data_IF_774046118762
#
_entry.id   IF_774046118762
#
_cell.length_a   1.000
_cell.length_b   1.000
_cell.length_c   1.000
_cell.angle_alpha   90.00
_cell.angle_beta   90.00
_cell.angle_gamma   90.00
#
_symmetry.space_group_name_H-M   'P 1'
#
loop_
_entity.id
_entity.type
_entity.pdbx_description
1 polymer ?
#
# COMPACT_ATOMS: atom_id res chain seq x y z
N UNK A 1 -30.31 -47.67 -9.43
CA UNK A 1 -30.55 -46.48 -8.57
C UNK A 1 -29.74 -46.09 -6.99
N UNK A 2 -29.83 -46.47 -7.09
CA UNK A 2 -28.39 -46.48 -5.91
C UNK A 2 -27.29 -45.99 -5.97
N UNK A 3 -27.14 -46.06 -8.00
CA UNK A 3 -25.63 -45.22 -8.40
C UNK A 3 -25.83 -44.01 -8.65
N UNK A 4 -27.27 -43.63 -8.65
CA UNK A 4 -27.95 -41.83 -9.17
C UNK A 4 -27.61 -41.25 -7.48
N UNK A 5 -27.72 -41.89 -6.24
CA UNK A 5 -27.51 -41.33 -5.33
C UNK A 5 -25.95 -40.87 -4.88
N UNK A 6 -25.32 -42.59 -4.85
CA UNK A 6 -23.70 -41.64 -4.82
C UNK A 6 -23.46 -40.92 -5.65
N UNK A 7 -23.91 -40.99 -7.19
CA UNK A 7 -22.74 -39.81 -7.79
C UNK A 7 -23.81 -38.48 -7.20
N UNK A 8 -24.93 -37.74 -7.22
CA UNK A 8 -25.27 -37.05 -6.67
C UNK A 8 -24.20 -36.38 -5.25
N UNK A 9 -23.89 -37.72 -4.72
CA UNK A 9 -23.34 -37.23 -3.13
C UNK A 9 -21.96 -36.96 -3.32
N UNK A 10 -21.35 -37.83 -4.15
CA UNK A 10 -19.66 -37.58 -4.55
C UNK A 10 -19.70 -36.14 -5.31
N UNK A 11 -21.10 -35.62 -5.97
CA UNK A 11 -20.97 -34.47 -6.42
C UNK A 11 -21.18 -33.07 -5.57
N UNK A 12 -21.89 -33.30 -4.90
CA UNK A 12 -22.01 -32.31 -3.78
C UNK A 12 -20.84 -32.33 -3.16
N UNK A 13 -20.55 -33.32 -2.18
CA UNK A 13 -18.99 -33.16 -1.58
C UNK A 13 -17.85 -32.57 -2.41
N UNK A 14 -17.88 -32.62 -3.74
CA UNK A 14 -16.48 -32.02 -4.57
C UNK A 14 -17.20 -30.79 -4.74
N UNK A 15 -18.17 -30.37 -5.08
CA UNK A 15 -18.56 -28.91 -5.09
C UNK A 15 -17.87 -28.00 -3.68
N UNK A 16 -18.30 -28.83 -2.42
CA UNK A 16 -18.09 -28.16 -1.02
C UNK A 16 -16.51 -28.35 -0.65
N UNK A 17 -16.09 -29.16 -1.38
CA UNK A 17 -14.43 -29.19 -1.25
C UNK A 17 -13.72 -27.85 -2.17
N UNK A 18 -14.15 -27.73 -3.22
CA UNK A 18 -13.98 -26.79 -4.17
C UNK A 18 -14.56 -24.97 -3.34
N UNK A 19 -15.73 -25.54 -2.41
CA UNK A 19 -15.68 -24.01 -2.09
C UNK A 19 -15.11 -23.95 -0.70
N UNK A 20 -14.73 -25.02 -0.06
CA UNK A 20 -13.32 -24.66 1.07
C UNK A 20 -11.97 -24.08 1.08
N UNK A 21 -12.06 -24.29 -0.24
CA UNK A 21 -10.60 -23.94 -1.32
C UNK A 21 -10.62 -22.34 -1.70
N UNK A 22 -11.94 -22.02 -1.91
CA UNK A 22 -11.79 -20.55 -2.65
C UNK A 22 -12.44 -20.30 -1.20
N UNK A 23 -12.74 -20.03 -0.07
CA UNK A 23 -12.60 -19.79 0.88
C UNK A 23 -11.35 -19.97 1.75
N UNK A 24 -10.60 -20.73 1.93
CA UNK A 24 -9.18 -20.70 2.11
C UNK A 24 -8.16 -19.83 1.53
N UNK A 25 -8.55 -19.67 0.33
CA UNK A 25 -7.65 -18.88 -0.82
C UNK A 25 -8.00 -17.16 -0.28
N UNK A 26 -9.40 -16.96 0.22
CA UNK A 26 -9.79 -15.23 0.24
C UNK A 26 -9.15 -15.41 2.26
N UNK A 27 -9.30 -16.28 2.86
CA UNK A 27 -8.68 -16.10 4.46
C UNK A 27 -7.17 -15.71 4.24
N UNK A 28 -6.50 -16.24 2.85
CA UNK A 28 -4.86 -16.47 2.73
C UNK A 28 -4.77 -14.88 2.20
N UNK A 29 -5.70 -14.62 1.44
CA UNK A 29 -5.54 -13.19 0.98
C UNK A 29 -5.53 -11.93 2.12
N UNK A 30 -6.81 -12.07 2.57
CA UNK A 30 -7.21 -11.48 4.02
C UNK A 30 -5.76 -11.14 4.93
N UNK A 31 -5.32 -12.25 5.11
CA UNK A 31 -3.84 -12.07 5.82
C UNK A 31 -3.07 -11.61 5.33
N UNK A 32 -2.74 -11.84 4.65
CA UNK A 32 -1.58 -11.15 3.36
C UNK A 32 -1.88 -9.90 3.16
N UNK A 33 -3.43 -9.60 3.10
CA UNK A 33 -3.90 -7.47 2.79
C UNK A 33 -4.03 -6.67 4.19
N UNK A 34 -4.12 -7.81 5.33
CA UNK A 34 -3.61 -7.25 6.90
C UNK A 34 -2.32 -7.18 7.15
N UNK A 35 -1.16 -7.52 6.30
CA UNK A 35 -0.24 -7.91 6.51
C UNK A 35 0.67 -6.64 6.14
N UNK A 36 0.04 -6.57 4.57
CA UNK A 36 0.68 -4.97 3.96
C UNK A 36 0.00 -4.00 4.16
N UNK A 37 -0.87 -3.97 5.17
CA UNK A 37 -1.50 -2.75 5.75
C UNK A 37 -0.79 -2.58 6.85
N UNK A 38 -0.20 -3.38 7.76
CA UNK A 38 0.53 -2.82 8.86
C UNK A 38 2.02 -2.52 8.36
N UNK A 39 2.57 -2.98 7.20
CA UNK A 39 3.54 -2.77 6.50
C UNK A 39 3.78 -1.39 6.16
N UNK A 40 2.53 -0.70 5.41
CA UNK A 40 1.96 0.43 5.02
C UNK A 40 2.29 1.36 5.87
N UNK A 41 1.70 0.89 6.67
CA UNK A 41 1.69 2.06 8.01
C UNK A 41 2.92 2.46 8.67
N UNK A 42 4.20 1.14 8.71
CA UNK A 42 5.03 1.84 8.79
C UNK A 42 6.56 2.27 7.85
N UNK A 43 5.69 2.59 7.14
CA UNK A 43 6.55 3.17 5.35
C UNK A 43 6.65 4.44 6.27
N UNK A 44 7.85 5.42 5.33
CA UNK A 44 8.52 6.74 6.18
C UNK A 44 8.43 6.89 4.84
N UNK A 45 8.10 8.42 4.61
CA UNK A 45 8.46 9.18 2.57
C UNK A 45 8.83 10.15 3.21
N UNK A 46 10.00 10.43 2.48
CA UNK A 46 10.69 12.06 2.67
C UNK A 46 10.97 12.75 1.64
N UNK A 47 10.40 13.79 1.26
CA UNK A 47 10.41 14.89 0.12
C UNK A 47 11.40 15.92 0.74
N UNK A 48 11.73 16.37 -0.40
CA UNK A 48 12.80 17.63 0.03
C UNK A 48 12.23 18.50 -0.79
N UNK A 49 13.00 19.37 -0.79
CA UNK A 49 13.10 21.34 -2.09
C UNK A 49 14.06 21.85 -1.70
N UNK A 50 14.21 23.06 -2.51
CA UNK A 50 15.19 24.43 -2.45
C UNK A 50 16.97 23.27 -1.98
N UNK A 51 17.20 22.51 -2.78
CA UNK A 51 18.64 21.71 -2.37
C UNK A 51 18.42 21.56 -1.24
N UNK A 52 18.02 20.78 -0.91
CA UNK A 52 17.33 19.99 0.33
C UNK A 52 17.18 21.11 2.21
N UNK A 53 17.48 22.29 1.49
CA UNK A 53 17.15 23.12 2.94
C UNK A 53 16.06 22.69 3.69
N UNK A 54 14.78 22.30 2.94
CA UNK A 54 13.33 21.73 3.77
C UNK A 54 12.94 20.47 3.05
N UNK A 55 12.68 19.68 4.63
CA UNK A 55 12.63 18.35 4.10
C UNK A 55 11.87 17.92 5.00
N UNK A 56 10.09 16.94 4.25
CA UNK A 56 8.87 16.93 5.31
C UNK A 56 9.39 15.66 5.22
N UNK A 57 8.53 14.85 6.08
CA UNK A 57 8.78 13.34 6.14
C UNK A 57 6.83 13.13 7.00
N UNK A 58 6.73 11.81 6.02
CA UNK A 58 5.42 11.72 5.73
C UNK A 58 5.22 10.11 6.23
N UNK A 59 3.94 9.37 7.22
CA UNK A 59 4.27 8.28 7.33
C UNK A 59 3.22 7.53 6.65
N UNK A 60 3.02 6.49 7.01
CA UNK A 60 2.19 5.54 5.97
C UNK A 60 0.42 6.12 6.09
N UNK A 61 0.04 6.75 6.92
CA UNK A 61 -0.95 7.62 7.33
C UNK A 61 -1.40 8.99 6.30
N UNK A 62 -0.25 9.38 5.40
CA UNK A 62 -0.44 10.98 5.39
C UNK A 62 -0.21 11.41 6.09
N UNK A 63 0.47 11.08 7.36
CA UNK A 63 0.71 12.11 8.24
C UNK A 63 1.90 12.77 8.44
N UNK A 64 2.38 14.39 8.55
CA UNK A 64 3.05 15.23 8.66
C UNK A 64 3.89 14.64 10.02
N UNK A 65 4.72 13.56 9.88
CA UNK A 65 5.69 13.62 11.42
C UNK A 65 6.50 14.38 11.63
N UNK A 66 7.51 14.75 10.38
CA UNK A 66 8.75 15.73 10.74
C UNK A 66 8.92 16.80 9.86
N UNK A 67 9.49 18.08 10.05
CA UNK A 67 9.74 18.73 9.14
C UNK A 67 11.68 19.33 9.54
N UNK A 68 12.07 19.51 8.67
CA UNK A 68 13.60 19.96 8.76
C UNK A 68 13.25 21.42 7.99
N UNK A 69 14.28 22.38 8.34
CA UNK A 69 14.16 23.43 8.00
C UNK A 69 15.72 23.58 8.05
N UNK A 70 16.54 24.50 7.03
CA UNK A 70 17.76 24.87 7.65
C UNK A 70 18.11 25.95 8.03
N UNK A 71 19.20 26.68 8.72
CA UNK A 71 19.53 27.64 8.93
C UNK A 71 19.12 28.50 8.02
N UNK A 72 20.18 28.42 7.22
CA UNK A 72 19.97 28.79 5.83
C UNK A 72 18.30 29.65 5.23
N UNK A 73 17.72 28.45 5.17
CA UNK A 73 16.17 28.83 4.63
C UNK A 73 15.52 29.82 5.62
N UNK A 74 15.92 29.87 6.64
CA UNK A 74 15.08 30.49 7.81
C UNK A 74 15.66 32.04 7.44
N UNK A 75 16.54 32.51 6.57
CA UNK A 75 17.11 33.82 6.56
C UNK A 75 16.38 34.46 5.16
N UNK A 76 15.53 33.76 4.23
CA UNK A 76 14.87 33.83 3.32
C UNK A 76 13.28 34.57 3.87
N UNK A 77 12.49 35.52 2.40
CA UNK A 77 11.46 35.61 2.50
C UNK A 77 10.60 34.95 3.10
N UNK A 78 9.21 34.81 4.42
CA UNK A 78 8.61 33.77 4.60
C UNK A 78 8.07 33.08 3.39
N UNK A 79 7.29 34.23 2.13
CA UNK A 79 6.81 33.64 1.11
C UNK A 79 7.41 32.16 0.52
N UNK A 80 8.67 32.27 0.28
CA UNK A 80 9.68 31.54 -0.29
C UNK A 80 9.37 30.45 0.81
N UNK A 81 9.94 30.12 2.31
CA UNK A 81 9.33 29.16 2.66
C UNK A 81 8.36 28.48 2.74
N UNK A 82 7.32 29.22 2.66
CA UNK A 82 5.94 28.70 2.65
C UNK A 82 6.10 27.80 1.43
N UNK A 83 6.25 28.16 -0.03
CA UNK A 83 6.16 27.24 -0.99
C UNK A 83 7.42 26.39 -0.95
N UNK A 84 8.48 26.69 -0.47
CA UNK A 84 9.13 25.41 -0.64
C UNK A 84 8.69 24.43 0.79
N UNK A 85 7.68 24.43 1.42
CA UNK A 85 7.29 23.37 2.45
C UNK A 85 6.40 22.47 1.69
N UNK A 86 5.61 23.45 0.93
CA UNK A 86 4.57 23.03 0.21
C UNK A 86 4.80 21.99 -1.02
N UNK A 87 6.22 22.57 -1.55
CA UNK A 87 6.88 21.93 -2.51
C UNK A 87 7.57 19.92 -1.74
N UNK A 88 8.19 20.80 -0.71
CA UNK A 88 8.65 19.35 -0.12
C UNK A 88 7.41 18.42 0.27
N UNK A 89 6.33 19.07 0.71
CA UNK A 89 5.28 17.96 0.90
C UNK A 89 4.80 17.08 -0.21
N UNK A 90 4.75 17.86 -1.31
CA UNK A 90 3.98 17.34 -2.67
C UNK A 90 5.18 16.45 -3.42
N UNK A 91 6.90 16.43 -2.78
CA UNK A 91 7.39 15.25 -3.35
C UNK A 91 7.29 14.33 -2.06
N UNK A 92 7.05 14.68 -1.28
CA UNK A 92 6.90 13.63 -0.01
C UNK A 92 5.79 12.89 -0.30
N UNK A 93 4.68 13.18 -0.96
CA UNK A 93 3.31 12.48 -1.10
C UNK A 93 3.26 11.29 -2.07
N UNK A 94 4.89 12.07 -3.38
CA UNK A 94 4.74 11.44 -4.54
C UNK A 94 5.65 9.87 -4.10
N UNK A 95 6.48 10.48 -3.24
CA UNK A 95 7.53 8.93 -2.62
C UNK A 95 6.60 8.00 -1.74
N UNK A 96 5.58 8.60 -1.14
CA UNK A 96 4.98 7.37 -0.62
C UNK A 96 4.16 6.74 -1.20
N UNK A 97 3.05 7.35 -1.74
CA UNK A 97 2.61 6.97 -3.21
C UNK A 97 3.30 5.85 -3.57
N UNK A 98 4.68 5.73 -4.14
CA UNK A 98 5.47 4.87 -5.12
C UNK A 98 5.59 3.85 -4.35
N UNK A 99 6.31 4.42 -2.61
CA UNK A 99 6.50 3.24 -1.86
C UNK A 99 5.38 2.41 -1.55
N UNK A 100 4.34 2.69 -0.89
CA UNK A 100 2.69 2.50 -1.28
C UNK A 100 2.47 1.29 -2.24
N UNK A 101 2.33 1.92 -3.41
CA UNK A 101 2.24 1.12 -4.33
C UNK A 101 3.17 -0.36 -4.67
N UNK A 102 4.53 -0.11 -4.69
CA UNK A 102 5.61 -1.10 -4.45
C UNK A 102 5.02 -2.37 -3.42
N UNK A 103 4.74 -1.73 -2.27
CA UNK A 103 4.68 -2.37 -1.21
C UNK A 103 3.45 -3.67 -1.31
N UNK A 104 2.09 -2.97 -2.12
CA UNK A 104 0.63 -3.71 -2.76
C UNK A 104 1.42 -4.68 -4.09
N UNK A 105 1.86 -4.00 -4.52
CA UNK A 105 2.71 -5.02 -5.56
C UNK A 105 3.36 -6.33 -5.13
N UNK A 106 3.99 -6.66 -4.45
CA UNK A 106 4.66 -7.38 -3.38
C UNK A 106 3.74 -8.00 -3.05
N UNK A 107 2.69 -7.85 -1.94
CA UNK A 107 1.87 -8.55 -1.51
C UNK A 107 0.88 -9.18 -2.57
N UNK A 108 0.65 -8.61 -3.44
CA UNK A 108 -0.63 -9.59 -4.54
C UNK A 108 0.77 -9.92 -5.72
N UNK A 109 1.85 -10.61 -5.89
CA UNK A 109 2.75 -11.02 -6.60
C UNK A 109 2.33 -12.56 -6.21
N UNK A 110 1.80 -12.96 -5.65
CA UNK A 110 1.68 -14.67 -5.16
C UNK A 110 -0.34 -14.57 -5.54
N UNK A 111 -0.73 -14.03 -6.15
CA UNK A 111 -1.89 -13.81 -6.35
C UNK A 111 -2.19 -13.50 -7.30
N UNK A 112 -1.39 -13.31 -8.39
CA UNK A 112 -0.97 -12.62 -9.98
C UNK A 112 -2.38 -13.17 -10.65
N UNK A 113 -3.37 -11.94 -10.97
CA UNK A 113 -4.47 -12.26 -12.24
C UNK A 113 -3.43 -11.38 -13.21
N UNK A 114 -3.03 -12.08 -14.54
CA UNK A 114 -2.32 -11.62 -15.21
C UNK A 114 -3.01 -10.49 -15.81
N UNK A 115 -2.83 -9.36 -15.99
CA UNK A 115 -3.29 -8.18 -16.73
C UNK A 115 -3.77 -7.21 -15.47
N UNK A 116 -3.99 -7.57 -14.44
CA UNK A 116 -4.54 -6.56 -13.32
C UNK A 116 -3.80 -5.69 -12.85
N UNK A 117 -3.83 -4.01 -13.50
CA UNK A 117 -3.46 -3.52 -12.36
C UNK A 117 -4.38 -2.03 -11.18
N UNK A 118 -3.51 -2.52 -9.98
CA UNK A 118 -4.32 -1.73 -9.43
C UNK A 118 -4.18 0.28 -9.91
N UNK A 119 -5.69 0.49 -9.55
CA UNK A 119 -5.18 2.08 -10.21
C UNK A 119 -4.61 2.96 -8.51
N UNK A 120 -3.85 2.96 -8.51
CA UNK A 120 -2.70 3.68 -7.68
C UNK A 120 -2.35 4.99 -8.18
#
# INVERSE_FOLDING_TARGET
MQNLLTFNLEKKIKKMTDFTKIIDKAKELEAKMKESHEKIKNIQAEGASGSNSVKVTLNGENEMIKIYLSDEILKENKIIIEDLIVAAHNNAKSELKSKTSEEISKSTNGFGIPGFKWPL
#
